data_IF_249439360017
#
_entry.id   IF_249439360017
#
_cell.length_a   1.000
_cell.length_b   1.000
_cell.length_c   1.000
_cell.angle_alpha   90.00
_cell.angle_beta   90.00
_cell.angle_gamma   90.00
#
_symmetry.space_group_name_H-M   'P 1'
#
loop_
_entity.id
_entity.type
_entity.pdbx_description
1 polymer ?
#
# COMPACT_ATOMS: atom_id res chain seq x y z
N UNK A 1 1.82 -4.41 15.71
CA UNK A 1 1.44 -2.73 15.90
C UNK A 1 0.92 -3.22 14.07
N UNK A 2 0.08 -2.32 13.76
CA UNK A 2 -0.54 -2.32 12.68
C UNK A 2 -0.44 -0.78 11.80
N UNK A 3 -0.02 -0.89 10.44
CA UNK A 3 0.25 0.60 9.88
C UNK A 3 -0.50 0.30 8.40
N UNK A 4 -1.34 1.62 7.91
CA UNK A 4 -1.36 1.64 6.47
C UNK A 4 -1.45 3.19 6.48
N UNK A 5 -1.02 3.05 5.11
CA UNK A 5 -0.58 4.22 4.17
C UNK A 5 -1.32 4.25 3.09
N UNK A 6 -2.15 5.23 2.55
CA UNK A 6 -3.07 5.27 1.26
C UNK A 6 -2.54 6.34 0.36
N UNK A 7 -2.88 6.16 -1.00
CA UNK A 7 -2.72 7.49 -1.87
C UNK A 7 -4.00 7.72 -2.28
N UNK A 8 -4.53 8.85 -2.82
CA UNK A 8 -5.77 8.85 -3.61
C UNK A 8 -5.51 8.94 -5.22
N UNK A 9 -5.69 7.92 -6.34
CA UNK A 9 -5.17 7.74 -7.33
C UNK A 9 -6.29 7.76 -8.29
N UNK A 10 -6.48 8.79 -9.55
CA UNK A 10 -7.16 8.20 -10.73
C UNK A 10 -7.23 7.04 -11.19
N UNK A 11 -8.99 6.64 -11.98
CA UNK A 11 -8.75 5.44 -12.68
C UNK A 11 -7.67 5.49 -13.92
N UNK A 12 -6.68 4.70 -14.38
CA UNK A 12 -5.82 4.26 -15.55
C UNK A 12 -4.57 5.14 -15.12
N UNK A 13 -4.49 5.89 -13.88
CA UNK A 13 -3.09 6.30 -14.09
C UNK A 13 -2.38 5.44 -13.13
N UNK A 14 -0.95 5.55 -13.72
CA UNK A 14 0.13 4.65 -13.35
C UNK A 14 0.87 5.18 -12.41
N UNK A 15 1.17 4.45 -10.97
CA UNK A 15 2.18 4.99 -10.29
C UNK A 15 3.00 3.31 -9.92
N UNK A 16 4.76 3.70 -9.06
CA UNK A 16 5.84 3.07 -9.16
C UNK A 16 6.00 3.14 -7.47
N UNK A 17 5.94 2.18 -6.89
CA UNK A 17 6.22 1.77 -4.97
C UNK A 17 7.57 0.98 -4.79
N UNK A 18 8.14 1.48 -3.74
CA UNK A 18 9.36 0.29 -3.53
C UNK A 18 9.12 0.62 -1.76
N UNK A 19 9.29 -0.01 -1.04
CA UNK A 19 9.19 0.02 0.55
C UNK A 19 10.25 -1.47 1.03
N UNK A 20 10.42 -0.70 1.78
CA UNK A 20 11.83 -1.87 2.52
C UNK A 20 11.37 -1.34 4.21
N UNK A 21 11.50 -2.73 4.84
CA UNK A 21 11.86 -2.66 6.18
C UNK A 21 13.30 -2.41 6.77
N UNK A 22 13.80 -1.01 7.85
CA UNK A 22 15.15 -1.37 8.40
C UNK A 22 15.75 -2.51 9.56
N UNK A 23 14.60 -3.61 9.78
CA UNK A 23 14.62 -4.94 10.36
C UNK A 23 13.55 -5.57 9.95
N UNK A 24 13.33 -7.23 10.30
CA UNK A 24 12.40 -8.00 10.14
C UNK A 24 11.43 -7.51 8.94
N UNK A 25 10.27 -9.00 9.09
CA UNK A 25 9.36 -9.13 7.96
C UNK A 25 8.27 -8.57 7.93
N UNK A 26 7.34 -8.12 7.72
CA UNK A 26 6.53 -7.20 7.91
C UNK A 26 4.98 -8.56 6.97
N UNK A 27 4.03 -8.63 7.47
CA UNK A 27 3.03 -8.90 7.06
C UNK A 27 2.45 -7.64 6.44
N UNK A 28 1.76 -7.83 4.73
CA UNK A 28 1.39 -6.77 3.95
C UNK A 28 0.20 -7.11 2.98
N UNK A 29 -0.43 -5.94 2.64
CA UNK A 29 -1.45 -6.07 1.85
C UNK A 29 -1.75 -4.79 1.08
N UNK A 30 -1.07 -4.79 -0.22
CA UNK A 30 -1.49 -3.91 -0.81
C UNK A 30 -2.81 -4.10 -1.79
N UNK A 31 -3.70 -3.28 -1.31
CA UNK A 31 -4.98 -2.74 -1.98
C UNK A 31 -5.66 -1.08 -2.65
N UNK A 32 -6.74 -2.05 -2.81
CA UNK A 32 -7.35 -0.44 -3.29
C UNK A 32 -8.68 -0.42 -3.34
N UNK A 33 -9.53 0.47 -2.72
CA UNK A 33 -10.99 0.85 -2.18
C UNK A 33 -11.60 1.78 -3.32
N UNK A 34 -12.01 1.13 -4.00
CA UNK A 34 -12.97 2.46 -4.93
C UNK A 34 -13.73 3.40 -4.52
N UNK A 35 -13.80 4.72 -5.12
CA UNK A 35 -14.01 5.88 -4.74
C UNK A 35 -15.74 5.77 -4.31
N UNK A 36 -16.51 6.12 -3.38
CA UNK A 36 -18.26 5.94 -2.96
C UNK A 36 -18.67 4.68 -3.09
N UNK A 37 -17.71 3.57 -2.42
CA UNK A 37 -18.16 2.37 -2.10
C UNK A 37 -18.31 2.62 -0.92
N UNK A 38 -19.37 2.12 -0.13
CA UNK A 38 -19.63 2.21 0.90
C UNK A 38 -20.21 0.41 1.44
N UNK A 39 -19.79 -0.64 0.76
CA UNK A 39 -19.84 -1.62 0.81
C UNK A 39 -19.01 -2.63 2.05
N UNK A 40 -17.89 -1.67 2.16
CA UNK A 40 -15.91 -2.38 2.46
C UNK A 40 -15.29 -3.20 1.93
N UNK A 41 -15.39 -3.20 0.20
CA UNK A 41 -15.34 -3.69 -0.84
C UNK A 41 -13.52 -2.93 -1.07
N UNK A 42 -13.00 -4.13 -1.07
CA UNK A 42 -11.43 -3.60 -1.41
C UNK A 42 -11.00 -4.77 -2.13
N UNK A 43 -9.66 -4.40 -3.27
CA UNK A 43 -9.43 -5.10 -4.45
C UNK A 43 -8.07 -5.46 -3.86
N UNK A 44 -7.33 -6.82 -3.10
CA UNK A 44 -5.86 -7.07 -3.04
C UNK A 44 -5.22 -7.26 -4.39
N UNK A 45 -4.27 -6.37 -4.67
CA UNK A 45 -3.09 -6.18 -5.54
C UNK A 45 -1.87 -7.22 -5.28
N UNK A 46 -1.59 -7.22 -4.00
CA UNK A 46 -0.46 -7.86 -3.78
C UNK A 46 -0.24 -8.36 -1.79
N UNK A 47 -0.12 -9.60 -1.33
CA UNK A 47 0.04 -9.30 -0.10
C UNK A 47 1.10 -10.96 0.15
N UNK A 48 1.48 -10.56 1.47
CA UNK A 48 2.40 -11.59 1.71
C UNK A 48 3.18 -11.77 2.87
N UNK A 49 4.27 -11.76 3.27
CA UNK A 49 4.76 -11.80 4.15
C UNK A 49 6.98 -11.00 4.04
N UNK A 50 6.85 -10.12 4.06
CA UNK A 50 8.65 -9.73 3.52
C UNK A 50 8.48 -8.45 4.01
N UNK A 51 10.23 -8.45 3.65
CA UNK A 51 10.71 -7.23 4.27
C UNK A 51 11.44 -6.37 3.55
N UNK A 52 10.53 -6.42 2.12
CA UNK A 52 10.26 -5.42 1.28
C UNK A 52 9.68 -6.42 -0.11
N UNK A 53 8.58 -4.81 -0.46
CA UNK A 53 8.31 -5.22 -2.12
C UNK A 53 8.62 -3.77 -3.01
N UNK A 54 8.48 -4.69 -4.41
CA UNK A 54 8.07 -3.11 -5.15
C UNK A 54 7.53 -3.45 -6.67
N UNK A 55 7.02 -2.64 -6.83
CA UNK A 55 6.30 -2.92 -8.54
C UNK A 55 5.69 -1.70 -9.33
N UNK A 56 4.81 -1.84 -9.85
CA UNK A 56 3.76 -0.73 -10.26
C UNK A 56 2.71 -1.21 -10.68
N UNK A 57 1.52 0.01 -10.26
CA UNK A 57 0.39 -0.35 -10.28
C UNK A 57 -0.36 0.63 -11.86
N UNK A 58 -1.42 -0.09 -12.58
CA UNK A 58 -2.32 1.07 -13.40
C UNK A 58 -3.27 0.59 -12.92
N UNK A 59 -4.23 1.65 -12.37
CA UNK A 59 -5.11 1.60 -11.53
C UNK A 59 -6.50 1.50 -12.45
N UNK A 60 -7.57 0.12 -11.86
CA UNK A 60 -8.50 0.41 -12.80
C UNK A 60 -9.91 0.58 -12.33
N UNK A 61 -9.62 1.19 -11.10
CA UNK A 61 -10.93 2.46 -10.56
C UNK A 61 -9.78 3.63 -10.01
N UNK A 62 -10.95 4.61 -10.15
CA UNK A 62 -10.60 5.50 -9.34
C UNK A 62 -11.34 5.14 -7.55
N UNK A 63 -10.04 6.08 -6.73
CA UNK A 63 -9.72 5.52 -5.20
C UNK A 63 -8.76 5.73 -4.43
N UNK A 64 -8.76 4.74 -3.11
CA UNK A 64 -7.37 5.49 -2.54
C UNK A 64 -6.84 3.23 -2.73
N UNK A 65 -5.62 3.84 -2.66
CA UNK A 65 -4.40 2.78 -3.51
C UNK A 65 -3.76 2.58 -2.38
N UNK A 66 -3.01 1.51 -1.22
CA UNK A 66 -2.21 1.32 -0.62
C UNK A 66 -1.54 0.10 -0.08
N UNK A 67 -0.80 0.41 0.95
CA UNK A 67 -0.29 -0.60 2.06
C UNK A 67 -1.07 -0.62 3.46
N UNK A 68 -1.27 -2.03 3.66
CA UNK A 68 -1.54 -2.41 5.48
C UNK A 68 -0.09 -3.03 5.56
N UNK A 69 0.50 -3.09 6.65
CA UNK A 69 1.84 -3.58 7.01
C UNK A 69 1.22 -3.70 8.76
N UNK A 70 1.50 -4.98 9.23
CA UNK A 70 1.12 -6.01 10.33
C UNK A 70 2.99 -6.35 10.98
N UNK A 71 3.41 -5.78 12.04
CA UNK A 71 4.08 -6.20 12.78
C UNK A 71 3.90 -7.05 13.75
N UNK A 72 4.40 -8.39 13.69
CA UNK A 72 4.39 -9.57 14.71
C UNK A 72 5.53 -9.47 15.36
N UNK A 73 6.57 -8.88 15.07
CA UNK A 73 8.05 -8.96 15.61
C UNK A 73 8.00 -8.29 17.05
N UNK A 74 8.87 -8.66 18.24
CA UNK A 74 8.96 -8.62 19.28
C UNK A 74 9.63 -7.20 19.43
N UNK A 75 9.95 -6.49 18.18
CA UNK A 75 10.58 -5.07 18.31
C UNK A 75 9.73 -4.09 17.22
N UNK A 76 10.24 -2.91 17.35
CA UNK A 76 9.76 -1.24 16.09
C UNK A 76 10.42 -1.97 15.34
N UNK A 77 9.60 -1.82 13.85
CA UNK A 77 10.04 -1.58 12.59
C UNK A 77 9.71 -0.47 12.08
N UNK A 78 10.20 -0.06 11.38
CA UNK A 78 10.71 1.46 10.39
C UNK A 78 10.52 0.91 9.28
N UNK A 79 9.32 1.27 8.52
CA UNK A 79 9.01 1.17 7.30
C UNK A 79 9.25 2.26 6.36
N UNK A 80 10.58 2.40 5.12
CA UNK A 80 10.54 3.29 4.05
C UNK A 80 9.85 2.82 2.71
N UNK A 81 9.09 4.02 1.88
CA UNK A 81 8.43 3.94 1.28
C UNK A 81 8.64 4.66 0.35
N UNK A 82 9.41 4.78 -0.79
CA UNK A 82 8.98 4.88 -2.01
C UNK A 82 8.20 5.20 -2.96
N UNK A 83 7.35 5.68 -3.35
CA UNK A 83 6.07 5.87 -4.33
C UNK A 83 6.82 7.55 -5.66
N UNK A 84 6.44 7.02 -6.83
CA UNK A 84 6.56 8.21 -7.96
C UNK A 84 5.63 7.69 -9.43
N UNK A 85 4.92 9.01 -9.46
CA UNK A 85 3.71 8.73 -10.53
C UNK A 85 2.56 9.51 -10.38
N UNK A 86 1.72 9.51 -11.00
CA UNK A 86 0.46 10.60 -10.40
C UNK A 86 -0.69 10.16 -9.58
N UNK A 87 -0.02 10.41 -8.51
CA UNK A 87 -0.71 10.48 -7.33
C UNK A 87 -1.28 11.48 -6.69
N UNK A 88 -2.37 11.69 -5.33
CA UNK A 88 -2.58 12.68 -4.14
C UNK A 88 -2.09 12.01 -2.86
N UNK A 89 -1.36 12.14 -2.00
CA UNK A 89 -1.29 12.31 -0.99
C UNK A 89 -2.72 12.27 0.18
N UNK A 90 -2.77 11.93 1.18
CA UNK A 90 -3.46 11.93 1.91
C UNK A 90 -3.20 12.64 3.27
N UNK A 91 -2.17 12.88 3.62
CA UNK A 91 -1.47 13.77 4.86
C UNK A 91 -1.47 15.33 4.92
#
# INVERSE_FOLDING_TARGET
GEKEYKLQVSKGSTFEYSWQTNKGKLYFDFHGEPKGDNTGYFKTFKKGTSSLASGSLTTIFEGTHGWYWKNSNPYPVSITLNVKGDYKRLD
#
